data_IF_319468594277
#
_entry.id   IF_319468594277
#
_cell.length_a   1.000
_cell.length_b   1.000
_cell.length_c   1.000
_cell.angle_alpha   90.00
_cell.angle_beta   90.00
_cell.angle_gamma   90.00
#
_symmetry.space_group_name_H-M   'P 1'
#
loop_
_entity.id
_entity.type
_entity.pdbx_description
1 polymer ?
#
# COMPACT_ATOMS: atom_id res chain seq x y z
N UNK A 1 -18.37 5.30 -27.14
CA UNK A 1 -18.82 4.28 -27.03
C UNK A 1 -17.48 2.90 -26.46
N UNK A 2 -18.01 2.29 -25.36
CA UNK A 2 -16.72 1.75 -24.63
C UNK A 2 -17.48 0.29 -25.51
N UNK A 3 -16.21 -0.49 -25.29
CA UNK A 3 -16.28 -2.50 -25.99
C UNK A 3 -15.73 -2.88 -24.82
N UNK A 4 -17.14 -3.64 -24.37
CA UNK A 4 -17.22 -4.67 -23.03
C UNK A 4 -16.08 -5.80 -23.25
N UNK A 5 -15.93 -5.78 -24.76
CA UNK A 5 -15.31 -7.05 -25.06
C UNK A 5 -14.35 -7.15 -26.10
N UNK A 6 -12.77 -8.01 -25.86
CA UNK A 6 -11.69 -7.84 -27.35
C UNK A 6 -10.93 -8.84 -27.04
N UNK A 7 -9.89 -9.24 -28.06
CA UNK A 7 -8.77 -9.90 -27.47
C UNK A 7 -7.60 -9.43 -28.04
N UNK A 8 -6.41 -9.80 -27.88
CA UNK A 8 -5.48 -9.49 -28.12
C UNK A 8 -4.28 -10.63 -28.44
N UNK A 9 -3.75 -11.07 -29.78
CA UNK A 9 -2.94 -12.06 -29.93
C UNK A 9 -1.52 -11.50 -30.35
N UNK A 10 -0.97 -12.06 -29.55
CA UNK A 10 0.87 -11.98 -29.56
C UNK A 10 1.25 -13.08 -30.45
N UNK A 11 2.29 -13.44 -31.20
CA UNK A 11 2.94 -14.76 -31.71
C UNK A 11 4.39 -14.33 -31.75
N UNK A 12 5.61 -15.38 -31.55
CA UNK A 12 6.57 -14.98 -30.89
C UNK A 12 7.18 -16.15 -31.52
N UNK A 13 8.50 -16.29 -32.10
CA UNK A 13 9.01 -17.48 -32.16
C UNK A 13 10.54 -17.40 -32.33
N UNK A 14 11.27 -18.53 -31.65
CA UNK A 14 12.88 -18.26 -31.66
C UNK A 14 13.33 -18.51 -30.44
N UNK A 15 14.11 -18.20 -29.64
CA UNK A 15 14.90 -18.54 -28.60
C UNK A 15 14.29 -16.89 -27.61
N UNK A 16 13.25 -16.98 -27.08
CA UNK A 16 12.63 -16.32 -25.98
C UNK A 16 12.59 -16.30 -24.65
N UNK A 17 13.05 -15.34 -24.07
CA UNK A 17 13.23 -15.14 -22.75
C UNK A 17 11.63 -14.03 -22.26
N UNK A 18 10.85 -14.67 -21.50
CA UNK A 18 9.94 -13.88 -20.75
C UNK A 18 9.84 -13.55 -19.73
N UNK A 19 10.13 -11.75 -19.60
CA UNK A 19 10.17 -11.27 -18.24
C UNK A 19 8.92 -10.49 -17.75
N UNK A 20 7.92 -10.97 -16.87
CA UNK A 20 7.35 -10.02 -16.67
C UNK A 20 7.69 -8.67 -15.46
N UNK A 21 7.55 -7.70 -16.00
CA UNK A 21 7.89 -6.34 -15.25
C UNK A 21 6.80 -5.79 -15.17
N UNK A 22 6.71 -5.32 -14.10
CA UNK A 22 5.32 -4.52 -13.56
C UNK A 22 5.78 -2.68 -13.48
N UNK A 23 5.26 -2.62 -13.86
CA UNK A 23 4.97 -0.75 -13.64
C UNK A 23 4.34 -0.58 -11.92
N UNK A 24 5.52 -0.23 -11.28
CA UNK A 24 5.10 0.39 -9.92
C UNK A 24 3.98 1.48 -10.39
N UNK A 25 2.88 1.79 -10.16
CA UNK A 25 1.97 3.24 -10.00
C UNK A 25 1.76 3.30 -8.73
N UNK A 26 2.79 3.08 -7.89
CA UNK A 26 2.66 3.93 -6.50
C UNK A 26 4.33 4.63 -6.54
N UNK A 27 4.38 5.21 -5.71
CA UNK A 27 5.48 5.74 -4.97
C UNK A 27 5.32 5.17 -3.86
N UNK A 28 6.51 4.93 -3.49
CA UNK A 28 6.84 4.30 -1.65
C UNK A 28 7.11 5.59 -1.15
N UNK A 29 6.33 5.47 0.15
CA UNK A 29 6.83 7.02 1.20
C UNK A 29 6.60 6.18 2.01
N UNK A 30 7.23 6.70 3.15
CA UNK A 30 6.81 6.42 4.87
C UNK A 30 7.89 5.19 5.04
N UNK A 31 8.47 5.20 6.89
CA UNK A 31 8.82 4.06 6.70
C UNK A 31 8.33 2.59 7.00
N UNK A 32 8.95 1.53 6.98
CA UNK A 32 7.98 -0.04 7.51
C UNK A 32 7.73 0.33 8.95
N UNK A 33 6.43 0.10 9.25
CA UNK A 33 6.25 -0.65 10.32
C UNK A 33 5.20 -1.55 10.61
N UNK A 34 5.00 -2.26 12.34
CA UNK A 34 4.10 -2.91 12.10
C UNK A 34 2.84 -2.88 13.23
N UNK A 35 1.71 -3.37 12.49
CA UNK A 35 0.47 -2.96 13.02
C UNK A 35 0.30 -3.69 14.46
N UNK A 36 0.18 -2.99 15.76
CA UNK A 36 0.43 -3.35 16.97
C UNK A 36 -1.07 -3.29 17.19
N UNK A 37 -2.04 -3.03 17.07
CA UNK A 37 -3.43 -3.06 17.04
C UNK A 37 -4.49 -2.41 15.89
N UNK A 38 -5.38 -3.90 15.89
CA UNK A 38 -6.02 -3.48 14.96
C UNK A 38 -7.92 -3.72 15.01
N UNK A 39 -8.60 -3.78 14.65
CA UNK A 39 -9.99 -4.71 14.28
C UNK A 39 -10.77 -4.53 13.06
N UNK A 40 -10.43 -5.79 12.66
CA UNK A 40 -11.57 -6.32 11.47
C UNK A 40 -10.73 -5.36 10.33
N UNK A 41 -10.99 -4.38 9.92
CA UNK A 41 -10.28 -3.59 8.68
C UNK A 41 -9.68 -2.18 9.26
N UNK A 42 -10.09 -1.73 10.84
CA UNK A 42 -9.19 -0.14 11.45
C UNK A 42 -8.64 -0.91 11.99
N UNK A 43 -7.38 -0.01 11.42
CA UNK A 43 -5.95 0.32 12.19
C UNK A 43 -6.29 0.89 12.77
N UNK A 44 -5.66 0.75 14.19
CA UNK A 44 -5.64 1.46 15.36
C UNK A 44 -4.16 1.56 15.85
N UNK A 45 -3.51 0.99 15.70
CA UNK A 45 -2.19 1.62 16.15
C UNK A 45 -0.89 0.79 15.48
N UNK A 46 0.01 1.30 14.73
CA UNK A 46 1.25 1.02 14.33
C UNK A 46 2.49 1.65 15.27
N UNK A 47 3.60 0.67 15.39
CA UNK A 47 4.17 0.57 16.72
C UNK A 47 3.89 1.38 17.64
N UNK A 48 2.81 0.94 17.95
CA UNK A 48 2.25 1.88 19.22
C UNK A 48 1.84 3.50 19.30
N UNK A 49 1.59 3.87 18.23
CA UNK A 49 1.34 4.93 17.96
C UNK A 49 -0.24 4.88 17.01
N UNK A 50 -0.93 6.10 16.83
CA UNK A 50 -1.96 6.45 16.69
C UNK A 50 -1.38 6.26 14.74
N UNK A 51 -2.34 5.88 14.22
CA UNK A 51 -1.76 5.82 12.54
C UNK A 51 -2.12 7.18 11.84
N UNK A 52 -3.07 8.30 12.33
CA UNK A 52 -3.09 9.59 12.01
C UNK A 52 -2.24 10.61 12.63
N UNK A 53 -1.21 10.11 13.80
CA UNK A 53 0.05 10.63 13.91
C UNK A 53 0.98 10.36 13.32
N UNK A 54 0.95 8.93 12.68
CA UNK A 54 2.36 8.44 11.81
C UNK A 54 2.15 8.90 10.40
N UNK A 55 0.78 9.09 10.12
CA UNK A 55 0.63 9.80 8.66
C UNK A 55 0.68 11.16 9.12
N UNK A 56 0.73 11.96 9.37
CA UNK A 56 1.18 13.03 10.08
C UNK A 56 2.62 13.90 9.87
N UNK A 57 2.95 12.79 10.84
CA UNK A 57 4.82 13.21 10.92
C UNK A 57 4.79 12.58 9.98
N UNK A 58 4.62 11.75 8.96
CA UNK A 58 5.44 11.25 7.70
C UNK A 58 5.52 12.65 6.64
N UNK A 59 4.08 12.85 7.09
CA UNK A 59 3.95 13.94 5.57
C UNK A 59 4.68 15.23 5.60
N UNK A 60 5.17 15.59 7.07
CA UNK A 60 6.03 16.26 7.25
C UNK A 60 7.26 16.39 6.67
N UNK A 61 7.40 14.98 6.41
CA UNK A 61 9.02 14.80 6.17
C UNK A 61 8.92 14.37 4.22
N UNK A 62 7.87 14.69 3.74
CA UNK A 62 8.00 14.48 2.24
C UNK A 62 8.48 15.56 1.38
N UNK A 63 9.14 15.25 0.42
CA UNK A 63 9.07 16.36 -0.61
C UNK A 63 7.83 16.31 -1.35
N UNK A 64 7.88 17.80 -1.82
CA UNK A 64 6.71 19.00 -2.19
C UNK A 64 5.88 17.77 -3.28
N UNK A 65 6.94 16.96 -4.26
CA UNK A 65 6.71 16.18 -5.14
C UNK A 65 5.41 14.70 -4.48
N UNK A 66 6.29 14.73 -3.49
CA UNK A 66 6.11 13.26 -2.67
C UNK A 66 4.43 13.79 -2.17
N UNK A 67 4.36 15.06 -1.13
CA UNK A 67 3.39 15.41 -0.70
C UNK A 67 1.96 15.60 -1.78
N UNK A 68 2.19 16.40 -2.96
CA UNK A 68 1.76 16.52 -4.19
C UNK A 68 0.55 15.39 -4.33
N UNK A 69 1.59 14.44 -4.43
CA UNK A 69 0.88 12.85 -4.83
C UNK A 69 0.12 12.53 -3.61
N UNK A 70 0.34 12.62 -2.62
CA UNK A 70 -0.19 11.89 -1.52
C UNK A 70 -1.89 12.67 -1.39
N UNK A 71 -1.61 14.04 -1.21
CA UNK A 71 -3.29 14.67 -1.59
C UNK A 71 -3.93 13.95 -2.22
N UNK A 72 -3.51 13.30 -3.35
CA UNK A 72 -4.59 13.10 -4.32
C UNK A 72 -4.88 11.55 -4.54
N UNK A 73 -4.02 10.71 -3.84
CA UNK A 73 -4.16 9.38 -3.45
C UNK A 73 -3.37 8.87 -2.56
N UNK A 74 -3.55 8.34 -1.11
CA UNK A 74 -2.95 7.60 -0.70
C UNK A 74 -2.77 6.18 -0.37
N UNK A 75 -2.26 5.33 -0.40
CA UNK A 75 -2.26 4.05 -0.13
C UNK A 75 -1.48 3.15 0.87
N UNK A 76 -2.18 1.84 1.42
CA UNK A 76 -1.71 1.13 2.85
C UNK A 76 -0.74 -0.24 1.96
N UNK A 77 0.46 -0.14 2.00
CA UNK A 77 1.45 -1.28 1.60
C UNK A 77 0.98 -2.51 2.81
N UNK A 78 0.67 -3.49 2.41
CA UNK A 78 1.01 -4.46 2.88
C UNK A 78 1.59 -5.95 2.80
N UNK A 79 2.46 -5.76 3.73
CA UNK A 79 3.85 -7.30 3.22
C UNK A 79 2.99 -8.59 3.30
N UNK A 80 3.14 -8.77 2.03
CA UNK A 80 2.16 -10.18 1.56
C UNK A 80 3.10 -11.36 2.39
N UNK A 81 3.97 -11.39 2.86
CA UNK A 81 5.38 -12.54 3.39
C UNK A 81 5.45 -12.06 4.62
N UNK A 82 4.66 -12.68 5.55
CA UNK A 82 4.79 -12.11 7.42
C UNK A 82 6.17 -12.63 7.22
N UNK A 83 7.11 -13.50 6.84
CA UNK A 83 8.36 -14.28 7.50
C UNK A 83 9.39 -13.26 6.37
N UNK A 84 9.19 -12.66 5.49
CA UNK A 84 10.17 -12.02 4.63
C UNK A 84 10.97 -10.51 5.07
N UNK A 85 11.78 -10.56 6.22
CA UNK A 85 12.44 -10.12 6.98
C UNK A 85 12.58 -8.42 6.41
N UNK A 86 13.33 -8.98 4.87
CA UNK A 86 13.18 -7.34 4.28
C UNK A 86 12.55 -7.71 2.27
N UNK A 87 11.09 -7.26 2.80
CA UNK A 87 10.65 -7.12 1.75
C UNK A 87 11.09 -5.76 0.55
N UNK A 88 11.10 -6.54 -0.74
CA UNK A 88 11.10 -5.27 -1.34
C UNK A 88 9.77 -4.88 -2.27
N UNK A 89 10.25 -3.70 -3.11
CA UNK A 89 8.73 -3.08 -3.62
C UNK A 89 7.95 -4.62 -5.04
N UNK A 90 7.33 -4.86 -4.66
CA UNK A 90 6.58 -5.93 -5.66
C UNK A 90 6.20 -7.39 -3.84
N UNK A 91 6.77 -7.01 -3.09
CA UNK A 91 6.57 -7.60 -1.93
C UNK A 91 5.34 -7.33 -1.21
N UNK A 92 4.03 -6.14 -1.43
CA UNK A 92 3.50 -5.37 -0.88
C UNK A 92 1.96 -5.39 -1.38
N UNK A 93 1.05 -5.78 -0.76
CA UNK A 93 -0.35 -5.62 -1.61
C UNK A 93 -0.72 -4.08 -0.77
N UNK A 94 -1.13 -3.45 -2.37
CA UNK A 94 -1.76 -2.02 -2.14
C UNK A 94 -3.00 -2.02 -1.97
N UNK A 95 -3.76 -1.40 -0.83
CA UNK A 95 -4.90 -1.23 -0.13
C UNK A 95 -5.52 0.04 0.07
N UNK A 96 -6.58 0.52 -0.55
CA UNK A 96 -7.02 2.04 -0.30
C UNK A 96 -7.27 1.72 1.22
N UNK A 97 -6.94 3.12 1.61
CA UNK A 97 -7.93 3.76 3.32
C UNK A 97 -8.94 4.36 2.48
N UNK A 98 -10.42 3.65 3.08
CA UNK A 98 -11.47 4.19 2.87
C UNK A 98 -12.07 4.85 3.96
N UNK A 99 -11.64 5.14 5.01
CA UNK A 99 -12.22 6.01 5.75
C UNK A 99 -10.92 6.70 7.01
N UNK A 100 -11.69 7.57 7.30
CA UNK A 100 -10.23 7.95 8.91
C UNK A 100 -11.56 8.30 9.97
N UNK A 101 -11.06 7.94 10.97
CA UNK A 101 -11.38 8.27 12.25
C UNK A 101 -10.76 9.41 13.08
N UNK A 102 -10.93 10.77 12.94
CA UNK A 102 -10.27 11.55 13.71
C UNK A 102 -9.92 11.67 15.04
N UNK A 103 -11.73 11.38 15.74
CA UNK A 103 -11.61 10.88 17.22
C UNK A 103 -10.78 10.02 17.54
N UNK A 104 -10.96 8.52 17.15
CA UNK A 104 -9.82 7.43 17.52
C UNK A 104 -8.35 7.62 17.00
N UNK A 105 -7.70 7.96 15.92
CA UNK A 105 -6.74 8.49 15.64
C UNK A 105 -6.77 7.28 14.59
N UNK A 106 -8.11 6.66 13.73
CA UNK A 106 -7.50 5.34 13.05
C UNK A 106 -7.97 5.66 11.84
N UNK A 107 -7.44 4.55 11.36
CA UNK A 107 -8.05 4.54 9.58
C UNK A 107 -8.40 3.15 9.27
N UNK A 108 -9.70 3.22 8.57
CA UNK A 108 -10.17 2.06 7.60
C UNK A 108 -9.61 1.93 6.23
N UNK A 109 -8.97 0.49 6.01
CA UNK A 109 -8.65 0.35 5.17
C UNK A 109 -9.31 -0.88 4.05
N UNK A 110 -9.31 -1.01 2.92
CA UNK A 110 -10.10 -2.03 2.10
C UNK A 110 -9.54 -3.26 2.36
N UNK A 111 -9.43 -3.64 3.53
CA UNK A 111 -8.93 -5.30 3.44
C UNK A 111 -8.85 -5.44 5.21
N UNK A 112 -9.34 -7.28 5.46
CA UNK A 112 -8.91 -7.15 6.82
C UNK A 112 -7.76 -7.52 7.02
N UNK A 113 -7.07 -6.58 8.33
CA UNK A 113 -5.69 -6.46 9.20
C UNK A 113 -5.54 -8.03 10.44
N UNK A 114 -4.53 -7.97 10.37
CA UNK A 114 -4.24 -8.62 11.71
C UNK A 114 -3.06 -8.25 12.26
N UNK A 115 -2.85 -7.90 13.71
CA UNK A 115 -1.81 -7.46 14.60
C UNK A 115 -0.60 -8.53 14.17
N UNK A 116 0.62 -7.77 13.99
CA UNK A 116 1.84 -8.25 13.82
C UNK A 116 1.83 -8.41 12.08
N UNK A 117 1.32 -7.91 11.50
CA UNK A 117 1.68 -7.57 10.04
C UNK A 117 2.23 -6.29 9.67
N UNK A 118 2.86 -6.15 8.48
CA UNK A 118 4.21 -5.16 8.62
C UNK A 118 3.27 -4.53 7.37
N UNK A 119 3.73 -3.07 6.78
CA UNK A 119 2.81 -2.20 6.24
C UNK A 119 4.18 -1.02 5.98
#
# INVERSE_FOLDING_TARGET
>A
MVHRTGAVGVAMHGNIEIDTVVAQGCRPIGERMQITSCERNMLLELDGKPPLEVLREMFQGLSERDRQLAQNSLFLGVVMDAFNEAPKLGDYLIRNIVGMDARAGALSIGEMLKEGQRV
#
